data_IF_798502343855
#
_entry.id   IF_798502343855
#
_cell.length_a   1.000
_cell.length_b   1.000
_cell.length_c   1.000
_cell.angle_alpha   90.00
_cell.angle_beta   90.00
_cell.angle_gamma   90.00
#
_symmetry.space_group_name_H-M   'P 1'
#
loop_
_entity.id
_entity.type
_entity.pdbx_description
1 polymer ?
#
# COMPACT_ATOMS: atom_id res chain seq x y z
N UNK A 1 62.37 9.86 -29.72
CA UNK A 1 61.86 9.65 -29.39
C UNK A 1 61.33 9.90 -28.44
N UNK A 2 60.26 10.76 -27.92
CA UNK A 2 59.63 11.08 -27.25
C UNK A 2 58.26 10.48 -26.13
N UNK A 3 58.03 10.52 -25.05
CA UNK A 3 57.30 9.31 -24.78
C UNK A 3 56.03 10.32 -24.34
N UNK A 4 54.62 9.27 -25.54
CA UNK A 4 53.38 9.36 -25.54
C UNK A 4 53.07 10.12 -24.36
N UNK A 5 52.15 11.57 -24.21
CA UNK A 5 51.58 12.02 -23.06
C UNK A 5 50.52 11.16 -22.99
N UNK A 6 50.16 10.46 -21.92
CA UNK A 6 49.26 9.83 -20.90
C UNK A 6 47.44 10.76 -21.55
N UNK A 7 46.40 10.36 -22.37
CA UNK A 7 45.50 10.72 -22.54
C UNK A 7 44.93 11.76 -20.94
N UNK A 8 43.97 12.59 -20.59
CA UNK A 8 43.59 12.78 -19.46
C UNK A 8 42.43 12.33 -18.81
N UNK A 9 43.03 11.66 -17.87
CA UNK A 9 42.12 10.71 -16.84
C UNK A 9 40.62 11.31 -16.98
N UNK A 10 39.67 11.56 -17.25
CA UNK A 10 38.37 11.80 -17.51
C UNK A 10 38.30 11.40 -15.83
N UNK A 11 38.31 13.24 -14.83
CA UNK A 11 37.95 13.17 -13.36
C UNK A 11 36.88 12.93 -13.42
N UNK A 12 36.38 11.87 -12.76
CA UNK A 12 34.90 11.30 -12.38
C UNK A 12 34.53 12.04 -11.96
N UNK A 13 32.92 12.90 -12.29
CA UNK A 13 32.64 14.50 -11.36
C UNK A 13 32.04 13.20 -10.52
N UNK A 14 32.26 13.77 -8.90
CA UNK A 14 32.46 12.96 -7.50
C UNK A 14 30.70 13.70 -7.69
N UNK A 15 30.71 12.77 -7.53
CA UNK A 15 29.09 13.24 -7.07
C UNK A 15 28.39 12.81 -5.51
N UNK A 16 29.74 12.44 -4.79
CA UNK A 16 29.49 12.91 -3.55
C UNK A 16 29.63 14.42 -2.88
N UNK A 17 30.08 15.39 -3.38
CA UNK A 17 30.11 16.58 -2.83
C UNK A 17 28.81 17.59 -4.01
N UNK A 18 27.94 16.61 -4.32
CA UNK A 18 26.94 17.54 -4.62
C UNK A 18 26.01 18.15 -2.83
N UNK A 19 25.65 19.78 -3.49
CA UNK A 19 25.08 19.93 -2.18
C UNK A 19 23.72 19.68 -1.91
N UNK A 20 23.32 19.76 -0.16
CA UNK A 20 22.24 18.88 0.47
C UNK A 20 21.21 19.55 -0.06
N UNK A 21 20.63 20.57 -0.62
CA UNK A 21 19.96 20.91 -1.05
C UNK A 21 19.49 20.52 -2.45
N UNK A 22 20.31 19.93 -3.59
CA UNK A 22 20.18 19.44 -4.66
C UNK A 22 19.99 17.93 -4.68
N UNK A 23 20.89 17.50 -3.21
CA UNK A 23 19.66 15.99 -3.23
C UNK A 23 19.10 15.82 -2.21
N UNK A 24 18.63 16.52 -1.58
CA UNK A 24 17.00 16.63 -1.31
C UNK A 24 16.25 17.20 -2.59
N UNK A 25 16.40 17.54 -3.10
CA UNK A 25 15.51 17.67 -4.68
C UNK A 25 14.97 16.54 -5.40
N UNK A 26 16.72 15.83 -5.58
CA UNK A 26 16.50 14.61 -5.95
C UNK A 26 16.26 13.34 -5.59
N UNK A 27 16.11 13.34 -4.11
CA UNK A 27 15.58 12.49 -3.02
C UNK A 27 14.23 12.28 -3.01
N UNK A 28 13.44 13.48 -3.27
CA UNK A 28 12.20 13.72 -3.19
C UNK A 28 11.55 13.21 -4.26
N UNK A 29 12.31 13.16 -5.94
CA UNK A 29 11.69 12.56 -7.10
C UNK A 29 12.11 10.99 -6.76
N UNK A 30 13.09 10.53 -6.48
CA UNK A 30 13.26 8.89 -6.78
C UNK A 30 12.56 8.30 -5.80
N UNK A 31 12.17 8.76 -4.50
CA UNK A 31 10.57 7.94 -3.72
C UNK A 31 11.69 7.26 -2.56
N UNK A 32 10.76 6.73 -1.61
CA UNK A 32 10.84 5.87 -0.32
C UNK A 32 11.77 4.85 -0.51
N UNK A 33 11.71 3.80 -1.65
CA UNK A 33 12.06 2.35 -1.92
C UNK A 33 13.52 3.23 -2.11
N UNK A 34 13.84 3.59 -3.19
CA UNK A 34 15.23 3.78 -3.70
C UNK A 34 16.14 4.85 -2.62
N UNK A 35 14.91 5.66 -2.15
CA UNK A 35 16.54 6.10 -1.20
C UNK A 35 16.80 4.88 0.11
N UNK A 36 16.08 4.20 0.35
CA UNK A 36 16.34 2.82 1.52
C UNK A 36 16.85 1.99 0.63
N UNK A 37 17.42 1.40 -0.47
CA UNK A 37 17.83 0.54 -0.88
C UNK A 37 19.06 1.07 -1.54
N UNK A 38 18.82 2.11 -2.10
CA UNK A 38 20.00 2.72 -3.22
C UNK A 38 20.69 4.15 -2.47
N UNK A 39 19.88 5.11 -2.57
CA UNK A 39 20.77 6.55 -2.70
C UNK A 39 21.37 6.69 -0.97
N UNK A 40 20.50 6.25 -0.44
CA UNK A 40 21.00 6.34 1.29
C UNK A 40 22.51 5.63 1.66
N UNK A 41 22.60 4.29 0.87
CA UNK A 41 23.46 4.04 1.00
C UNK A 41 25.07 4.27 0.37
N UNK A 42 24.71 5.12 -0.35
CA UNK A 42 25.98 5.27 -1.42
C UNK A 42 27.21 6.20 -0.62
N UNK A 43 27.17 6.80 -0.05
CA UNK A 43 27.87 7.54 1.40
C UNK A 43 27.19 8.57 2.55
N UNK A 44 28.09 8.33 3.50
CA UNK A 44 27.42 9.58 4.73
C UNK A 44 27.11 10.44 4.58
N UNK A 45 27.37 11.67 3.40
CA UNK A 45 26.64 12.59 3.11
C UNK A 45 25.51 12.58 2.54
N UNK A 46 25.18 11.66 1.44
CA UNK A 46 23.61 10.73 1.22
C UNK A 46 22.92 10.52 1.98
N UNK A 47 23.54 9.91 3.00
CA UNK A 47 22.38 8.86 4.31
C UNK A 47 21.89 10.22 5.15
N UNK A 48 23.20 11.14 5.55
CA UNK A 48 22.48 12.47 6.28
C UNK A 48 21.02 12.89 5.52
N UNK A 49 21.09 13.22 4.59
CA UNK A 49 20.00 13.68 3.54
C UNK A 49 19.07 13.23 3.32
N UNK A 50 19.48 11.79 3.15
CA UNK A 50 18.17 10.97 2.88
C UNK A 50 17.25 10.64 4.16
N UNK A 51 17.79 11.12 5.50
CA UNK A 51 17.16 11.22 6.73
C UNK A 51 16.52 12.54 7.14
N UNK A 52 16.25 13.39 6.35
CA UNK A 52 15.46 14.44 6.50
C UNK A 52 14.34 14.07 6.34
N UNK A 53 13.23 14.60 7.72
CA UNK A 53 11.79 14.04 7.38
C UNK A 53 10.78 14.61 6.42
N UNK A 54 11.55 15.90 5.76
CA UNK A 54 10.62 16.26 4.94
C UNK A 54 10.95 15.18 3.98
N UNK A 55 11.54 14.43 3.55
CA UNK A 55 11.47 13.33 2.47
C UNK A 55 10.47 12.28 2.50
N UNK A 56 9.67 12.24 4.10
CA UNK A 56 9.07 11.21 4.39
C UNK A 56 8.08 11.58 4.53
N UNK A 57 7.10 12.57 4.25
CA UNK A 57 5.86 13.25 4.42
C UNK A 57 4.83 11.97 3.49
N UNK A 58 5.60 11.84 2.27
CA UNK A 58 5.00 10.57 1.50
C UNK A 58 5.72 9.39 1.34
N UNK A 59 5.26 8.05 1.94
CA UNK A 59 5.95 7.13 1.45
C UNK A 59 4.62 6.16 0.76
N UNK A 60 5.54 6.02 -0.45
CA UNK A 60 4.77 4.94 -1.45
C UNK A 60 5.36 3.81 -1.53
N UNK A 61 4.92 2.37 -1.29
CA UNK A 61 5.54 1.36 -0.95
C UNK A 61 4.80 0.40 -1.69
N UNK A 62 4.33 0.47 -2.76
CA UNK A 62 2.97 -0.30 -3.62
C UNK A 62 4.14 -1.00 -4.52
N UNK A 63 5.67 -0.89 -4.81
CA UNK A 63 5.69 -1.14 -6.24
C UNK A 63 7.11 -2.09 -5.98
N UNK A 64 7.07 -3.08 -4.93
CA UNK A 64 7.72 -3.67 -4.15
C UNK A 64 7.69 -5.21 -4.39
N UNK A 65 7.50 -5.84 -5.98
CA UNK A 65 6.80 -7.24 -6.01
C UNK A 65 8.40 -8.16 -5.73
N UNK A 66 9.58 -7.28 -5.98
CA UNK A 66 10.48 -8.34 -5.49
C UNK A 66 10.87 -8.79 -3.97
N UNK A 67 10.18 -8.01 -3.14
CA UNK A 67 10.68 -8.20 -1.56
C UNK A 67 10.16 -9.14 -0.98
N UNK A 68 10.54 -9.48 0.04
CA UNK A 68 9.73 -10.46 1.04
C UNK A 68 8.92 -9.69 2.11
N UNK A 69 7.89 -10.12 2.46
CA UNK A 69 7.18 -8.72 3.48
C UNK A 69 7.72 -8.50 5.22
N UNK A 70 8.55 -9.22 5.33
CA UNK A 70 8.97 -8.62 6.49
C UNK A 70 10.48 -7.52 5.70
N UNK A 71 11.00 -7.65 5.06
CA UNK A 71 11.79 -6.21 4.33
C UNK A 71 10.83 -5.16 4.06
N UNK A 72 9.76 -5.41 3.43
CA UNK A 72 9.23 -4.16 3.25
C UNK A 72 8.11 -3.83 4.70
N UNK A 73 8.32 -4.89 5.48
CA UNK A 73 7.66 -3.72 6.96
C UNK A 73 8.85 -3.04 7.79
N UNK A 74 10.12 -3.68 7.61
CA UNK A 74 11.38 -2.90 8.08
C UNK A 74 11.50 -2.04 7.34
N UNK A 75 11.42 -1.94 5.83
CA UNK A 75 11.44 -0.02 5.53
C UNK A 75 10.34 0.53 5.84
N UNK A 76 9.09 -0.04 5.67
CA UNK A 76 8.08 0.90 6.37
C UNK A 76 8.19 1.67 7.82
N UNK A 77 9.04 0.97 8.77
CA UNK A 77 9.01 1.11 10.06
C UNK A 77 9.95 2.17 10.03
N UNK A 78 11.19 2.22 9.29
CA UNK A 78 12.44 2.94 8.92
C UNK A 78 12.13 4.31 8.41
N UNK A 79 10.55 4.33 7.35
CA UNK A 79 10.16 5.60 6.91
C UNK A 79 9.23 6.24 7.88
N UNK A 80 8.56 5.15 8.49
CA UNK A 80 8.13 6.16 9.77
C UNK A 80 8.68 6.74 10.81
N UNK A 81 9.94 6.01 10.96
CA UNK A 81 10.85 7.05 12.38
C UNK A 81 11.97 8.11 11.63
N UNK A 82 12.17 7.52 10.15
CA UNK A 82 12.61 8.88 9.72
C UNK A 82 11.54 10.29 8.79
N UNK A 83 10.17 9.86 9.05
CA UNK A 83 9.43 10.59 9.57
C UNK A 83 9.44 11.70 10.71
N UNK A 84 9.93 11.46 11.62
CA UNK A 84 9.98 11.91 12.58
C UNK A 84 8.50 12.53 12.68
N UNK A 85 7.22 11.79 12.69
CA UNK A 85 6.02 11.98 13.11
C UNK A 85 5.51 13.47 12.07
N UNK A 86 5.87 13.77 10.75
CA UNK A 86 5.54 14.10 9.85
C UNK A 86 4.88 13.73 8.45
N UNK A 87 4.95 12.07 8.69
CA UNK A 87 4.35 11.69 7.61
C UNK A 87 2.87 11.72 7.73
N UNK A 88 2.74 12.22 5.91
CA UNK A 88 0.92 12.54 6.09
C UNK A 88 0.29 11.68 5.13
N UNK A 89 0.99 10.80 4.30
CA UNK A 89 0.57 9.91 2.54
C UNK A 89 1.48 8.96 3.08
N UNK A 90 0.73 7.07 3.53
CA UNK A 90 1.33 6.16 3.47
C UNK A 90 0.74 5.13 2.62
N UNK A 91 1.47 4.38 1.73
CA UNK A 91 0.72 3.30 0.54
C UNK A 91 1.49 1.81 0.46
N UNK A 92 0.86 1.06 0.80
CA UNK A 92 1.59 -0.11 0.93
C UNK A 92 0.57 -1.40 0.19
N UNK A 93 1.46 -1.96 -0.42
CA UNK A 93 1.01 -3.11 -1.21
C UNK A 93 1.44 -4.73 -0.71
N UNK A 94 0.71 -5.75 -0.76
CA UNK A 94 0.88 -6.89 -0.76
C UNK A 94 1.46 -7.56 0.69
N UNK A 95 1.41 -6.43 1.70
CA UNK A 95 2.44 -6.50 2.85
C UNK A 95 1.59 -5.57 3.97
N UNK A 96 2.13 -5.70 5.52
CA UNK A 96 1.27 -4.97 6.27
C UNK A 96 0.56 -5.97 7.56
N UNK A 97 0.79 -5.26 8.74
CA UNK A 97 -0.03 -6.49 9.97
C UNK A 97 -0.62 -4.90 10.99
N UNK A 98 -1.42 -5.72 11.92
CA UNK A 98 -2.30 -5.03 12.95
C UNK A 98 -1.20 -3.97 13.63
N UNK A 99 0.38 -4.59 13.88
CA UNK A 99 1.22 -4.15 14.75
C UNK A 99 1.86 -2.81 13.58
N UNK A 100 2.23 -3.26 12.52
CA UNK A 100 2.96 -2.08 11.78
C UNK A 100 1.74 -0.57 11.61
N UNK A 101 0.22 -0.96 11.93
CA UNK A 101 -0.66 -0.28 11.99
C UNK A 101 -0.30 0.64 12.81
N UNK A 102 -0.17 -0.32 14.16
CA UNK A 102 -0.56 0.71 15.27
C UNK A 102 0.62 1.55 15.04
N UNK A 103 1.99 0.60 14.90
CA UNK A 103 3.33 1.55 14.82
C UNK A 103 3.46 2.93 14.04
N UNK A 104 2.22 2.82 13.00
CA UNK A 104 2.54 3.66 12.22
C UNK A 104 1.06 5.02 13.16
N UNK A 105 0.46 4.20 13.93
CA UNK A 105 -0.49 5.16 14.31
C UNK A 105 -0.03 5.95 15.70
N UNK A 106 1.19 5.42 16.72
CA UNK A 106 1.76 6.00 17.22
C UNK A 106 2.80 7.13 17.29
N UNK A 107 3.33 7.33 15.86
CA UNK A 107 4.32 7.82 15.39
C UNK A 107 4.46 9.02 14.66
N UNK A 108 3.37 8.41 13.57
CA UNK A 108 2.53 9.36 12.91
C UNK A 108 1.46 10.23 12.89
N UNK A 109 1.09 10.78 13.44
CA UNK A 109 -0.23 11.56 13.84
C UNK A 109 -1.02 12.56 12.72
N UNK A 110 -0.10 12.81 11.75
CA UNK A 110 -0.47 13.90 10.75
C UNK A 110 -0.85 12.85 9.51
N UNK A 111 -0.84 11.53 9.55
CA UNK A 111 -1.42 10.81 8.65
C UNK A 111 -2.94 11.44 7.96
N UNK A 112 -2.81 11.99 6.67
CA UNK A 112 -4.17 12.38 5.76
C UNK A 112 -4.76 11.39 5.16
N UNK A 113 -3.95 10.73 4.57
CA UNK A 113 -4.02 9.43 3.21
C UNK A 113 -3.32 8.19 3.87
N UNK A 114 -4.16 6.98 3.44
CA UNK A 114 -4.01 5.70 3.63
C UNK A 114 -4.26 4.74 2.69
N UNK A 115 -2.80 4.01 1.88
CA UNK A 115 -3.73 3.49 0.63
C UNK A 115 -2.97 1.77 1.22
N UNK A 116 -3.88 0.94 1.16
CA UNK A 116 -3.91 -0.62 1.50
C UNK A 116 -4.14 -1.63 0.27
N UNK A 117 -3.28 -2.23 -0.06
CA UNK A 117 -3.75 -2.94 -1.68
C UNK A 117 -3.32 -4.02 -1.29
N UNK A 118 -4.12 -5.00 -1.52
CA UNK A 118 -3.99 -6.74 -1.54
C UNK A 118 -3.33 -6.73 0.04
N UNK A 119 -3.60 -5.91 1.11
CA UNK A 119 -3.03 -6.31 2.70
C UNK A 119 -3.75 -7.40 3.29
N UNK A 120 -3.62 -8.21 3.37
CA UNK A 120 -4.84 -9.62 4.21
C UNK A 120 -4.13 -9.46 5.20
N UNK A 121 -3.28 -9.68 6.06
CA UNK A 121 -2.87 -9.57 7.32
C UNK A 121 -3.05 -8.63 8.44
N UNK A 122 -3.80 -7.71 8.10
CA UNK A 122 -4.59 -6.59 8.58
C UNK A 122 -6.09 -7.21 8.91
N UNK A 123 -6.28 -6.86 10.28
CA UNK A 123 -7.94 -7.04 10.61
C UNK A 123 -8.56 -6.13 10.57
N UNK A 124 -9.79 -5.93 10.72
CA UNK A 124 -11.14 -5.06 10.72
C UNK A 124 -10.49 -4.20 12.05
N UNK A 125 -9.99 -5.11 13.67
CA UNK A 125 -9.58 -4.57 14.65
C UNK A 125 -8.55 -3.71 14.49
N UNK A 126 -7.26 -3.83 14.06
CA UNK A 126 -6.13 -3.67 13.62
C UNK A 126 -6.53 -2.38 12.91
N UNK A 127 -7.03 -2.10 11.69
CA UNK A 127 -7.57 -1.01 10.99
C UNK A 127 -8.38 0.21 11.85
N UNK A 128 -9.29 -0.46 12.73
CA UNK A 128 -10.63 0.67 13.26
C UNK A 128 -9.59 0.76 14.53
N UNK A 129 -8.59 0.46 15.22
CA UNK A 129 -8.06 1.15 16.46
C UNK A 129 -7.25 2.19 15.76
N UNK A 130 -5.88 1.78 14.19
CA UNK A 130 -5.29 2.58 13.83
C UNK A 130 -6.34 3.88 13.20
N UNK A 131 -7.60 4.23 12.90
CA UNK A 131 -7.54 5.46 12.43
C UNK A 131 -8.39 5.99 13.63
N UNK A 132 -8.79 5.25 14.41
CA UNK A 132 -9.11 6.09 16.02
C UNK A 132 -8.03 7.16 16.17
N UNK A 133 -6.82 7.00 15.90
CA UNK A 133 -5.97 7.82 16.27
C UNK A 133 -5.73 8.57 15.31
N UNK A 134 -6.38 8.67 14.02
CA UNK A 134 -6.10 9.94 12.88
C UNK A 134 -7.47 10.19 12.65
N UNK A 135 -7.71 11.37 13.43
CA UNK A 135 -9.01 12.18 13.19
C UNK A 135 -9.23 13.07 11.90
N UNK A 136 -7.47 13.48 11.55
CA UNK A 136 -7.56 14.22 10.46
C UNK A 136 -8.07 13.18 9.22
N UNK A 137 -7.99 12.23 9.19
CA UNK A 137 -7.78 11.28 7.95
C UNK A 137 -8.36 11.90 6.52
N UNK A 138 -8.20 12.32 5.31
CA UNK A 138 -8.97 12.67 4.35
C UNK A 138 -9.51 11.73 3.15
N UNK A 139 -7.99 11.22 3.23
CA UNK A 139 -8.42 9.76 2.02
C UNK A 139 -8.03 8.32 2.80
N UNK A 140 -8.70 7.12 2.37
CA UNK A 140 -8.84 6.03 2.74
C UNK A 140 -8.94 5.19 1.66
N UNK A 141 -7.75 4.36 1.15
CA UNK A 141 -8.13 3.40 0.24
C UNK A 141 -8.12 2.35 0.31
N UNK A 142 -8.70 1.47 0.33
CA UNK A 142 -8.82 -0.02 0.39
C UNK A 142 -9.19 -1.07 -0.41
N UNK A 143 -7.93 -1.73 -1.20
CA UNK A 143 -8.25 -2.42 -2.70
C UNK A 143 -7.99 -3.52 -2.39
N UNK A 144 -8.62 -4.93 -2.93
CA UNK A 144 -8.59 -5.89 -2.04
C UNK A 144 -8.21 -6.39 -1.12
N UNK A 145 -8.68 -5.83 -0.31
CA UNK A 145 -8.58 -6.55 1.11
C UNK A 145 -10.03 -7.73 2.00
N UNK A 146 -9.82 -8.04 2.82
CA UNK A 146 -10.29 -9.08 3.42
C UNK A 146 -11.36 -8.63 4.72
N UNK A 147 -12.07 -7.46 4.44
CA UNK A 147 -12.58 -6.90 5.56
C UNK A 147 -14.24 -6.70 6.08
N UNK A 148 -14.72 -6.94 7.25
CA UNK A 148 -15.74 -7.12 7.37
C UNK A 148 -16.78 -5.82 6.93
N UNK A 149 -18.25 -6.03 6.70
CA UNK A 149 -18.92 -4.93 7.13
C UNK A 149 -19.32 -3.94 8.02
N UNK A 150 -18.31 -3.84 9.16
CA UNK A 150 -18.50 -3.78 10.51
C UNK A 150 -17.41 -2.46 10.19
N UNK A 151 -16.32 -2.88 9.48
CA UNK A 151 -15.46 -1.67 9.20
C UNK A 151 -15.57 -0.03 8.46
N UNK A 152 -16.84 -0.48 7.83
CA UNK A 152 -17.31 1.12 7.49
C UNK A 152 -17.54 1.94 8.14
N UNK A 153 -18.45 1.44 9.27
CA UNK A 153 -19.05 2.41 10.48
C UNK A 153 -18.28 2.97 11.66
N UNK A 154 -17.18 2.15 11.47
CA UNK A 154 -15.72 1.96 12.66
C UNK A 154 -15.03 3.34 11.72
N UNK A 155 -14.57 3.11 10.95
CA UNK A 155 -14.20 3.97 9.91
C UNK A 155 -14.98 5.80 9.87
N UNK A 156 -16.20 5.60 9.40
CA UNK A 156 -16.59 6.89 9.15
C UNK A 156 -16.76 7.35 10.56
N UNK A 157 -17.18 6.50 11.96
CA UNK A 157 -17.06 7.02 12.87
C UNK A 157 -15.98 7.58 13.39
N UNK A 158 -14.55 7.25 13.17
CA UNK A 158 -13.81 7.32 13.80
C UNK A 158 -13.09 8.83 12.91
N UNK A 159 -13.18 9.03 11.65
CA UNK A 159 -12.84 9.81 10.79
C UNK A 159 -13.57 10.37 9.83
N UNK A 160 -14.30 11.94 10.99
CA UNK A 160 -15.59 12.62 10.27
C UNK A 160 -14.77 13.56 9.08
N UNK A 161 -14.03 13.79 8.71
CA UNK A 161 -13.45 14.42 7.94
C UNK A 161 -12.97 13.69 6.43
N UNK A 162 -13.35 12.35 6.20
CA UNK A 162 -12.79 11.65 5.26
C UNK A 162 -13.96 11.83 4.09
N UNK A 163 -12.77 12.53 3.02
CA UNK A 163 -13.22 13.06 1.70
C UNK A 163 -13.52 12.10 0.50
N UNK A 164 -12.39 10.94 0.50
CA UNK A 164 -12.34 10.17 -0.24
C UNK A 164 -12.17 9.02 0.25
N UNK A 165 -12.68 8.03 -0.18
CA UNK A 165 -13.22 6.57 0.14
C UNK A 165 -13.22 5.88 -1.01
N UNK A 166 -12.10 4.87 -0.97
CA UNK A 166 -12.13 3.88 -1.94
C UNK A 166 -12.12 2.66 -1.13
N UNK A 167 -13.06 1.83 -1.83
CA UNK A 167 -13.50 0.24 -1.08
C UNK A 167 -13.55 -0.84 -2.25
N UNK A 168 -12.01 -1.07 -3.10
CA UNK A 168 -12.18 -2.24 -4.09
C UNK A 168 -12.09 -3.25 -3.56
N UNK A 169 -12.72 -4.44 -4.43
CA UNK A 169 -12.91 -5.54 -4.15
C UNK A 169 -12.86 -6.69 -5.30
N UNK A 170 -12.45 -7.54 -5.94
CA UNK A 170 -11.81 -8.53 -6.93
C UNK A 170 -13.31 -8.28 -7.90
N UNK A 171 -14.36 -8.41 -7.56
CA UNK A 171 -15.48 -8.99 -8.18
C UNK A 171 -16.21 -9.77 -8.04
N UNK A 172 -17.18 -9.76 -8.55
CA UNK A 172 -18.22 -10.90 -7.90
C UNK A 172 -18.23 -12.07 -8.85
N UNK A 173 -17.24 -12.07 -9.40
CA UNK A 173 -17.34 -13.54 -10.59
C UNK A 173 -16.81 -14.62 -9.87
N UNK A 174 -16.09 -14.88 -8.67
CA UNK A 174 -15.57 -16.06 -8.20
C UNK A 174 -16.31 -16.70 -7.13
N UNK A 175 -17.61 -15.98 -7.12
CA UNK A 175 -18.26 -17.16 -5.76
C UNK A 175 -18.38 -18.35 -6.82
N UNK A 176 -18.27 -19.70 -6.57
CA UNK A 176 -18.80 -20.29 -7.08
C UNK A 176 -20.38 -20.85 -7.15
N UNK A 177 -21.09 -21.60 -8.24
CA UNK A 177 -22.33 -22.30 -7.96
C UNK A 177 -23.24 -22.71 -6.76
N UNK A 178 -21.93 -23.14 -6.30
CA UNK A 178 -22.37 -23.85 -5.23
C UNK A 178 -22.71 -22.34 -3.68
N UNK A 179 -22.64 -21.38 -3.33
CA UNK A 179 -23.10 -20.86 -2.62
C UNK A 179 -24.20 -19.89 -3.11
N UNK A 180 -25.41 -20.87 -3.64
CA UNK A 180 -26.18 -20.37 -3.11
C UNK A 180 -26.83 -19.57 -1.95
N UNK A 181 -26.36 -19.19 -0.47
CA UNK A 181 -26.59 -18.72 0.33
C UNK A 181 -26.39 -17.33 0.52
N UNK A 182 -27.94 -16.42 0.08
CA UNK A 182 -27.76 -15.16 -0.51
C UNK A 182 -27.56 -14.86 0.90
N UNK A 183 -26.66 -14.90 1.78
CA UNK A 183 -26.55 -13.63 2.45
C UNK A 183 -26.62 -12.22 2.24
N UNK A 184 -27.32 -11.95 3.32
CA UNK A 184 -28.40 -10.15 2.89
C UNK A 184 -27.71 -9.60 3.50
N UNK A 185 -26.17 -9.44 2.82
CA UNK A 185 -25.12 -8.44 3.71
C UNK A 185 -24.35 -7.39 2.51
N UNK A 186 -24.76 -7.92 1.47
CA UNK A 186 -24.59 -7.44 0.03
C UNK A 186 -24.37 -5.81 0.48
N UNK A 187 -25.54 -5.11 0.59
CA UNK A 187 -25.42 -3.59 1.34
C UNK A 187 -24.90 -3.32 2.28
N UNK A 188 -24.28 -4.26 3.65
CA UNK A 188 -23.65 -3.60 5.01
C UNK A 188 -22.75 -2.52 4.78
N UNK A 189 -21.99 -2.68 4.06
CA UNK A 189 -20.86 -1.48 3.55
C UNK A 189 -21.25 -0.55 3.22
N UNK A 190 -22.00 -0.26 2.14
CA UNK A 190 -22.76 0.64 1.61
C UNK A 190 -23.85 1.60 2.98
N UNK A 191 -24.15 0.42 3.74
CA UNK A 191 -25.45 1.09 4.87
C UNK A 191 -24.19 1.73 5.99
N UNK A 192 -23.02 1.40 6.05
CA UNK A 192 -22.29 1.65 6.91
C UNK A 192 -21.50 3.27 6.54
N UNK A 193 -21.23 2.97 5.47
CA UNK A 193 -21.16 4.68 4.31
C UNK A 193 -22.14 5.66 4.90
N UNK A 194 -23.45 5.28 4.27
CA UNK A 194 -24.24 5.98 4.68
C UNK A 194 -24.78 6.57 5.59
N UNK A 195 -24.06 5.90 6.65
CA UNK A 195 -24.83 6.10 8.12
C UNK A 195 -23.77 7.28 9.04
N UNK A 196 -22.53 7.17 7.93
CA UNK A 196 -21.14 7.96 8.76
C UNK A 196 -20.99 8.86 8.06
N UNK A 197 -20.36 8.64 6.51
CA UNK A 197 -19.57 9.13 6.19
C UNK A 197 -20.17 10.53 4.74
N UNK A 198 -20.95 11.31 5.61
CA UNK A 198 -22.09 12.53 5.17
C UNK A 198 -21.07 13.22 4.34
N UNK A 199 -19.76 13.45 4.81
CA UNK A 199 -18.54 14.49 4.01
C UNK A 199 -18.09 14.07 2.95
N UNK A 200 -18.41 12.49 2.41
CA UNK A 200 -17.74 12.14 1.14
C UNK A 200 -17.70 13.36 0.05
N UNK A 201 -16.71 13.43 -0.65
CA UNK A 201 -17.10 13.94 -1.77
C UNK A 201 -16.32 12.99 -3.41
N UNK A 202 -16.04 11.96 -2.70
CA UNK A 202 -15.28 10.84 -3.87
C UNK A 202 -15.30 9.29 -3.16
N UNK A 203 -16.34 8.40 -3.75
CA UNK A 203 -16.36 7.57 -3.65
C UNK A 203 -16.12 6.29 -4.83
N UNK A 204 -15.00 5.19 -4.48
CA UNK A 204 -15.04 4.33 -5.48
C UNK A 204 -15.49 3.11 -5.06
N UNK A 205 -16.71 2.00 -5.24
CA UNK A 205 -16.92 0.72 -4.39
C UNK A 205 -16.59 -0.17 -6.18
N UNK A 206 -15.28 -0.18 -6.87
CA UNK A 206 -15.23 -1.15 -7.93
C UNK A 206 -15.78 -2.47 -7.51
N UNK A 207 -16.07 -3.00 -8.51
CA UNK A 207 -16.63 -4.47 -7.77
C UNK A 207 -17.04 -5.17 -7.15
N UNK A 208 -17.71 -4.09 -6.28
CA UNK A 208 -18.24 -4.57 -4.84
C UNK A 208 -19.82 -5.04 -5.31
N UNK A 209 -20.38 -5.85 -4.27
CA UNK A 209 -21.64 -6.08 -4.47
C UNK A 209 -23.27 -5.62 -4.36
N UNK A 210 -22.56 -3.99 -3.86
CA UNK A 210 -23.55 -3.24 -3.50
C UNK A 210 -25.09 -3.72 -4.61
N UNK A 211 -26.17 -3.11 -3.92
CA UNK A 211 -27.48 -3.37 -4.52
C UNK A 211 -28.00 -1.93 -4.74
N UNK A 212 -28.99 -1.63 -5.41
CA UNK A 212 -29.72 -0.37 -5.89
C UNK A 212 -30.06 0.09 -4.29
N UNK A 213 -30.56 -0.89 -3.37
CA UNK A 213 -30.80 0.04 -2.01
C UNK A 213 -29.12 0.38 -1.22
N UNK A 214 -28.48 -0.52 -1.42
CA UNK A 214 -27.10 0.28 -0.97
C UNK A 214 -27.34 1.58 -1.52
N UNK A 215 -26.58 1.41 -2.54
CA UNK A 215 -26.37 2.52 -3.35
C UNK A 215 -27.51 3.73 -3.37
N UNK A 216 -28.95 3.58 -3.40
CA UNK A 216 -29.50 5.08 -2.54
C UNK A 216 -29.21 5.05 -1.31
N UNK A 217 -28.89 4.59 -0.76
CA UNK A 217 -28.83 4.96 0.80
C UNK A 217 -27.35 5.70 1.14
N UNK A 218 -26.72 5.37 0.43
CA UNK A 218 -25.45 6.46 0.14
C UNK A 218 -26.07 7.57 -0.69
N UNK A 219 -26.28 7.64 -1.67
CA UNK A 219 -26.92 8.65 -2.34
C UNK A 219 -27.88 9.70 -1.39
N UNK A 220 -29.01 9.39 -1.02
CA UNK A 220 -29.59 9.93 0.38
C UNK A 220 -28.60 10.38 1.29
N UNK A 221 -27.51 10.12 2.03
CA UNK A 221 -26.77 10.24 2.84
C UNK A 221 -25.37 11.00 2.44
N UNK A 222 -25.09 11.25 1.09
CA UNK A 222 -23.84 11.75 0.76
C UNK A 222 -23.94 13.04 0.21
N UNK A 223 -24.44 14.28 0.47
CA UNK A 223 -25.24 15.20 -0.32
C UNK A 223 -23.46 15.77 -1.43
N UNK A 224 -22.51 16.06 -0.48
CA UNK A 224 -21.50 17.03 -1.59
C UNK A 224 -20.47 15.57 -2.06
N UNK A 225 -21.28 14.45 -2.90
CA UNK A 225 -20.38 13.58 -3.16
C UNK A 225 -20.35 14.08 -4.88
N UNK A 226 -19.03 14.12 -5.54
CA UNK A 226 -19.28 14.68 -6.85
C UNK A 226 -18.46 13.74 -7.62
N UNK A 227 -17.93 12.67 -7.33
CA UNK A 227 -16.88 11.40 -7.80
C UNK A 227 -17.77 9.92 -7.29
N UNK A 228 -18.32 9.36 -8.58
CA UNK A 228 -18.82 8.28 -7.74
C UNK A 228 -18.31 6.76 -9.31
N UNK A 229 -17.53 5.78 -8.58
CA UNK A 229 -17.14 4.90 -9.86
C UNK A 229 -17.72 3.71 -8.93
N UNK A 230 -18.41 3.00 -9.77
CA UNK A 230 -19.08 1.52 -9.29
C UNK A 230 -18.53 0.58 -10.70
N UNK A 231 -17.75 0.76 -11.41
CA UNK A 231 -17.89 -0.17 -12.05
C UNK A 231 -17.48 -1.45 -12.02
N UNK A 232 -17.76 -2.48 -12.50
CA UNK A 232 -17.88 -3.96 -12.18
C UNK A 232 -18.85 -3.97 -10.80
N UNK A 233 -19.79 -3.39 -10.48
CA UNK A 233 -20.97 -3.71 -9.19
C UNK A 233 -22.41 -4.04 -10.54
N UNK A 234 -22.22 -5.22 -10.56
CA UNK A 234 -22.86 -6.10 -11.56
C UNK A 234 -24.41 -6.56 -10.88
N UNK A 235 -24.34 -6.05 -9.52
CA UNK A 235 -25.51 -6.26 -9.42
C UNK A 235 -26.56 -5.13 -8.75
N UNK A 236 -25.74 -4.16 -9.57
CA UNK A 236 -26.42 -2.84 -10.22
C UNK A 236 -27.35 -1.99 -11.66
N UNK A 237 -28.98 -2.56 -11.07
CA UNK A 237 -29.64 -1.87 -12.10
C UNK A 237 -29.55 -0.31 -12.37
N UNK A 238 -28.99 -0.48 -13.40
CA UNK A 238 -29.04 1.36 -13.81
C UNK A 238 -30.29 1.16 -14.49
N UNK A 239 -31.47 1.80 -14.07
CA UNK A 239 -32.52 1.85 -14.89
C UNK A 239 -33.00 3.55 -14.86
N UNK A 240 -34.15 3.95 -15.26
CA UNK A 240 -34.04 5.67 -15.38
C UNK A 240 -34.36 5.83 -14.08
N UNK A 241 -34.77 5.72 -12.81
CA UNK A 241 -34.73 6.31 -11.29
C UNK A 241 -33.11 6.31 -10.82
N UNK A 242 -32.36 4.86 -11.05
CA UNK A 242 -31.32 4.57 -10.86
C UNK A 242 -29.93 5.94 -11.24
N UNK A 243 -30.24 5.79 -12.59
CA UNK A 243 -29.67 7.26 -13.57
C UNK A 243 -30.11 8.69 -12.99
N UNK A 244 -31.79 8.90 -12.92
CA UNK A 244 -31.94 9.88 -12.62
C UNK A 244 -31.16 10.30 -11.22
N UNK A 245 -30.94 9.46 -10.00
CA UNK A 245 -30.34 9.70 -9.00
C UNK A 245 -28.71 10.02 -8.82
N UNK A 246 -28.53 9.54 -9.85
CA UNK A 246 -26.88 9.45 -10.10
C UNK A 246 -26.38 10.63 -10.90
N UNK A 247 -27.86 11.44 -11.55
CA UNK A 247 -27.42 12.80 -12.21
C UNK A 247 -26.52 13.69 -12.02
N UNK A 248 -26.65 14.25 -10.77
CA UNK A 248 -26.37 14.93 -9.90
C UNK A 248 -24.79 15.04 -9.48
N UNK A 249 -24.11 13.07 -9.82
CA UNK A 249 -22.53 13.43 -9.59
C UNK A 249 -22.20 13.95 -11.14
N UNK A 250 -21.01 14.73 -10.61
CA UNK A 250 -20.29 15.37 -11.67
C UNK A 250 -19.27 14.23 -12.53
N UNK A 251 -18.46 13.25 -11.78
CA UNK A 251 -17.77 12.34 -12.20
C UNK A 251 -18.35 11.17 -11.92
N UNK A 252 -19.31 10.11 -13.21
CA UNK A 252 -19.99 9.18 -12.50
C UNK A 252 -19.30 7.81 -13.66
N UNK A 253 -18.70 6.84 -12.88
CA UNK A 253 -18.15 5.43 -13.85
C UNK A 253 -19.57 4.50 -13.25
N UNK A 254 -20.03 4.19 -14.60
CA UNK A 254 -21.11 2.95 -14.33
C UNK A 254 -20.45 1.30 -14.39
N UNK A 255 -21.10 0.51 -13.84
CA UNK A 255 -20.60 -0.91 -14.01
C UNK A 255 -20.46 -1.57 -15.27
N UNK A 256 -20.57 -1.01 -16.68
CA UNK A 256 -20.31 -1.35 -17.80
C UNK A 256 -18.73 -0.66 -18.18
N UNK A 257 -18.52 0.35 -17.91
CA UNK A 257 -17.51 1.68 -18.43
C UNK A 257 -16.68 0.83 -18.71
N UNK A 258 -15.48 0.88 -19.17
CA UNK A 258 -14.32 0.11 -19.43
C UNK A 258 -13.57 0.32 -17.96
N UNK A 259 -12.92 -0.60 -18.00
CA UNK A 259 -11.83 -0.66 -16.69
C UNK A 259 -10.53 -0.74 -17.32
N UNK A 260 -10.15 -0.02 -18.55
CA UNK A 260 -8.53 -0.37 -18.90
C UNK A 260 -7.55 0.60 -18.43
N UNK A 261 -8.41 1.99 -17.63
CA UNK A 261 -7.80 3.02 -17.16
C UNK A 261 -7.79 2.52 -15.42
N UNK A 262 -8.04 1.06 -15.41
CA UNK A 262 -8.29 1.09 -13.79
C UNK A 262 -6.53 0.65 -13.30
N UNK A 263 -6.60 1.32 -12.34
CA UNK A 263 -4.72 1.34 -11.81
C UNK A 263 -3.64 0.03 -11.44
N UNK A 264 -4.89 -1.01 -10.56
CA UNK A 264 -4.65 -2.51 -10.44
C UNK A 264 -4.61 -3.19 -11.57
N UNK A 265 -3.88 -4.33 -11.46
CA UNK A 265 -4.35 -5.63 -12.41
C UNK A 265 -5.79 -5.73 -11.92
N UNK A 266 -6.63 -5.43 -12.84
CA UNK A 266 -8.29 -6.36 -12.52
C UNK A 266 -8.39 -7.31 -13.73
N UNK A 267 -7.35 -7.68 -14.43
CA UNK A 267 -7.24 -9.26 -15.24
C UNK A 267 -7.94 -10.21 -14.75
N UNK A 268 -9.39 -10.32 -14.96
CA UNK A 268 -10.18 -11.30 -15.22
C UNK A 268 -9.05 -12.14 -15.74
N UNK A 269 -8.07 -13.06 -15.04
CA UNK A 269 -7.44 -14.17 -16.28
C UNK A 269 -8.33 -15.57 -15.18
N UNK A 270 -8.27 -16.32 -16.09
CA UNK A 270 -8.75 -17.47 -15.24
C UNK A 270 -7.13 -17.71 -14.19
N UNK A 271 -6.97 -17.70 -13.12
CA UNK A 271 -6.18 -18.33 -12.16
C UNK A 271 -6.17 -19.60 -12.46
N UNK A 272 -5.56 -20.40 -13.77
CA UNK A 272 -5.05 -21.46 -13.62
C UNK A 272 -3.85 -22.05 -11.73
N UNK A 273 -5.00 -22.44 -11.29
CA UNK A 273 -4.37 -22.84 -10.07
C UNK A 273 -3.20 -23.86 -10.28
N UNK A 274 -1.93 -23.64 -11.13
CA UNK A 274 -1.58 -24.70 -12.00
C UNK A 274 0.09 -24.20 -12.04
N UNK A 275 0.37 -22.39 -12.12
CA UNK A 275 1.40 -21.85 -12.50
C UNK A 275 1.71 -21.68 -11.23
N UNK A 276 2.28 -21.94 -10.53
CA UNK A 276 3.31 -21.96 -9.57
C UNK A 276 4.51 -22.92 -10.79
N UNK A 277 5.94 -21.87 -11.13
CA UNK A 277 6.69 -22.57 -11.76
C UNK A 277 6.51 -22.26 -13.59
N UNK A 278 7.35 -20.91 -13.88
CA UNK A 278 7.77 -20.96 -15.28
C UNK A 278 7.54 -19.89 -16.25
N UNK A 279 8.03 -19.04 -16.79
CA UNK A 279 7.78 -18.50 -17.74
C UNK A 279 7.44 -16.66 -17.83
N UNK A 280 8.45 -16.01 -17.86
CA UNK A 280 9.23 -15.71 -19.28
C UNK A 280 10.56 -15.84 -19.67
N UNK A 281 11.21 -16.31 -20.43
CA UNK A 281 12.31 -16.86 -20.63
C UNK A 281 12.62 -16.38 -21.91
N UNK A 282 14.26 -15.53 -22.51
CA UNK A 282 14.80 -15.75 -22.88
C UNK A 282 15.94 -14.38 -23.58
N UNK A 283 17.43 -14.57 -23.03
CA UNK A 283 18.73 -14.13 -23.99
C UNK A 283 18.99 -13.06 -23.67
N UNK A 284 20.12 -12.96 -22.79
CA UNK A 284 20.99 -12.57 -22.95
C UNK A 284 22.42 -12.90 -22.39
N UNK A 285 23.22 -13.94 -22.82
CA UNK A 285 24.03 -14.82 -22.61
C UNK A 285 25.08 -13.57 -21.55
N UNK A 286 25.38 -14.01 -20.51
CA UNK A 286 26.69 -13.43 -20.13
C UNK A 286 27.42 -14.20 -18.90
N UNK A 287 28.86 -14.56 -19.39
CA UNK A 287 29.57 -15.48 -19.15
C UNK A 287 29.66 -15.70 -17.01
N UNK A 288 29.62 -16.44 -16.77
CA UNK A 288 30.55 -17.61 -16.12
C UNK A 288 31.42 -16.67 -15.10
N UNK A 289 31.88 -16.63 -14.08
CA UNK A 289 32.80 -16.55 -12.98
C UNK A 289 32.40 -17.09 -11.53
N UNK A 290 32.55 -18.85 -10.90
CA UNK A 290 33.55 -18.54 -10.16
C UNK A 290 33.68 -17.82 -9.02
N UNK A 291 32.98 -18.26 -8.19
CA UNK A 291 33.66 -18.60 -6.20
C UNK A 291 33.43 -19.46 -5.24
N UNK A 292 34.70 -20.31 -5.46
CA UNK A 292 34.88 -21.47 -4.52
C UNK A 292 34.77 -20.44 -3.09
N UNK A 293 34.32 -21.44 -2.30
CA UNK A 293 35.04 -21.47 -0.87
C UNK A 293 34.48 -22.08 0.13
N UNK A 294 34.82 -23.46 0.06
CA UNK A 294 34.47 -24.14 1.41
C UNK A 294 34.62 -23.67 2.82
N UNK A 295 33.91 -23.85 3.57
CA UNK A 295 34.20 -24.08 4.98
C UNK A 295 33.27 -24.94 5.97
N UNK A 296 33.63 -25.49 6.46
CA UNK A 296 33.05 -26.62 7.13
C UNK A 296 31.51 -26.27 8.34
N UNK A 297 30.56 -27.23 8.36
CA UNK A 297 29.47 -27.20 9.27
C UNK A 297 29.87 -28.03 10.14
N UNK A 298 29.81 -27.20 11.60
CA UNK A 298 29.85 -28.38 13.00
C UNK A 298 28.97 -28.03 14.15
N UNK A 299 28.02 -29.56 14.05
CA UNK A 299 26.70 -29.37 14.78
C UNK A 299 27.14 -29.12 16.59
N UNK A 300 26.47 -28.58 17.03
CA UNK A 300 26.47 -28.38 18.09
C UNK A 300 24.44 -28.79 18.97
N UNK A 301 24.75 -29.67 19.17
CA UNK A 301 23.13 -29.70 20.07
C UNK A 301 22.98 -28.69 21.22
N UNK A 302 21.45 -28.19 21.27
CA UNK A 302 21.18 -27.64 22.40
C UNK A 302 20.43 -28.45 23.57
N UNK A 303 20.84 -28.32 24.57
CA UNK A 303 20.27 -29.01 25.51
C UNK A 303 19.45 -27.84 26.59
N UNK A 304 17.70 -28.09 26.63
CA UNK A 304 17.03 -27.22 27.04
C UNK A 304 17.59 -27.27 29.13
N UNK A 305 17.64 -26.10 29.60
CA UNK A 305 17.10 -26.19 30.89
C UNK A 305 17.53 -24.30 31.30
N UNK A 306 16.39 -24.75 32.34
CA UNK A 306 15.80 -22.86 33.09
C UNK A 306 16.90 -22.04 33.59
N UNK A 307 16.41 -20.93 33.31
CA UNK A 307 17.30 -19.63 34.67
C UNK A 307 16.72 -18.30 34.27
N UNK A 308 15.81 -18.02 34.82
CA UNK A 308 15.78 -16.15 34.94
C UNK A 308 16.84 -15.00 34.53
N UNK A 309 16.53 -14.25 34.00
CA UNK A 309 17.50 -12.97 33.99
C UNK A 309 17.12 -12.01 32.63
N UNK A 310 17.10 -10.52 32.85
CA UNK A 310 16.74 -9.44 31.67
C UNK A 310 17.81 -9.53 30.87
N UNK A 311 16.90 -8.65 29.73
CA UNK A 311 17.35 -7.85 28.55
C UNK A 311 17.60 -8.69 27.02
N UNK A 312 16.99 -7.99 26.18
CA UNK A 312 17.73 -7.21 24.73
C UNK A 312 18.36 -8.63 23.81
N UNK A 313 17.74 -9.21 23.30
CA UNK A 313 18.14 -9.25 21.96
C UNK A 313 17.41 -9.29 20.39
N UNK A 314 16.72 -8.37 19.97
CA UNK A 314 16.00 -8.21 18.52
C UNK A 314 17.16 -8.53 17.08
N UNK A 315 17.26 -9.71 16.93
CA UNK A 315 16.98 -10.19 15.24
C UNK A 315 18.11 -9.74 14.67
N UNK A 316 19.27 -10.53 14.71
CA UNK A 316 20.48 -10.08 14.08
C UNK A 316 19.96 -9.58 11.88
N UNK A 317 19.36 -8.57 12.04
CA UNK A 317 19.58 -8.14 10.48
C UNK A 317 20.25 -6.23 10.25
N UNK A 318 21.03 -5.76 10.94
CA UNK A 318 21.12 -4.35 11.55
C UNK A 318 22.43 -4.19 11.91
N UNK A 319 23.21 -4.99 11.24
CA UNK A 319 25.08 -4.64 11.68
C UNK A 319 25.20 -3.62 10.19
N UNK A 320 25.05 -3.45 9.51
CA UNK A 320 25.01 -2.21 8.53
C UNK A 320 23.80 -0.96 8.37
N UNK A 321 22.89 -0.81 9.06
CA UNK A 321 22.18 0.71 9.00
C UNK A 321 22.35 1.53 10.00
#
# INVERSE_FOLDING_TARGET
MDPNPNPPSVEGRNWAELSPDVLSVIFGKIGAVEILMGAGRVCRGWRRVAREPLLWRRVDMTHLDHLGEAEMEAMARLAVDWSAGRMEEFSAARFGSDELLLYIAERANLLKSLCLVSCYDISDEGLTEMVKRFPCLEKLEIIFGSFTMKLCESVGQACPQLKLFKLNTKGSYYMSDDEEELDNTDDCDALGIAKTMHELRQLQLFGNKVTNEGLKAILDSCPHLESLDIRRCFNLNMDASMKAMCSRIRNLRLPEDSADDYEYDAAVGPFDEDDDDDIFSENSEFDDMMYDNDYDYDYIDYDYQHGIGDDDDHLNLFFLL
#
